data_IF_246510033107
#
_entry.id   IF_246510033107
#
_cell.length_a   1.000
_cell.length_b   1.000
_cell.length_c   1.000
_cell.angle_alpha   90.00
_cell.angle_beta   90.00
_cell.angle_gamma   90.00
#
_symmetry.space_group_name_H-M   'P 1'
#
loop_
_entity.id
_entity.type
_entity.pdbx_description
1 polymer ?
#
# COMPACT_ATOMS: atom_id res chain seq x y z
N UNK A 1 25.80 -0.32 12.08
CA UNK A 1 25.65 0.77 13.29
C UNK A 1 26.55 1.68 12.33
N UNK A 2 25.82 3.13 12.56
CA UNK A 2 26.94 3.75 12.33
C UNK A 2 26.87 5.27 13.45
N UNK A 3 27.84 5.69 13.51
CA UNK A 3 27.95 6.35 14.84
C UNK A 3 28.56 7.78 14.06
N UNK A 4 27.97 8.86 15.10
CA UNK A 4 27.97 10.09 15.18
C UNK A 4 28.31 10.90 16.24
N UNK A 5 29.91 11.63 15.86
CA UNK A 5 30.07 12.41 16.92
C UNK A 5 29.77 13.68 16.51
N UNK A 6 28.92 14.46 17.59
CA UNK A 6 28.10 16.00 17.39
C UNK A 6 28.37 16.81 18.66
N UNK A 7 28.92 17.95 18.70
CA UNK A 7 28.46 19.08 19.55
C UNK A 7 27.12 19.66 19.20
N UNK A 8 26.54 19.80 20.23
CA UNK A 8 25.03 20.52 19.72
C UNK A 8 25.20 22.08 19.52
N UNK A 9 26.02 22.91 19.51
CA UNK A 9 26.06 24.03 19.10
C UNK A 9 26.71 24.12 18.34
N UNK A 10 27.33 23.85 17.48
CA UNK A 10 27.81 24.31 16.43
C UNK A 10 27.40 24.07 14.93
N UNK A 11 26.65 24.46 14.04
CA UNK A 11 26.54 23.99 13.06
C UNK A 11 26.87 24.80 11.90
N UNK A 12 27.77 25.53 12.30
CA UNK A 12 28.74 26.33 10.97
C UNK A 12 29.59 25.36 9.96
N UNK A 13 30.01 24.35 10.57
CA UNK A 13 30.69 23.70 9.48
C UNK A 13 30.44 22.62 8.66
N UNK A 14 29.24 22.59 8.86
CA UNK A 14 28.47 21.41 7.76
C UNK A 14 28.66 21.65 5.95
N UNK A 15 29.41 23.04 5.83
CA UNK A 15 29.59 22.83 3.80
C UNK A 15 30.34 22.73 3.53
N UNK A 16 30.87 21.63 3.47
CA UNK A 16 31.55 20.92 2.15
C UNK A 16 32.20 19.46 1.88
N UNK A 17 32.14 18.71 1.16
CA UNK A 17 32.44 17.44 0.54
C UNK A 17 33.96 17.64 0.45
N UNK A 18 34.88 17.17 0.58
CA UNK A 18 36.79 17.62 0.59
C UNK A 18 37.09 17.76 1.87
N UNK A 19 36.19 18.54 2.64
CA UNK A 19 36.90 19.21 3.84
C UNK A 19 38.09 18.16 4.81
N UNK A 20 37.40 16.62 5.05
CA UNK A 20 37.97 15.53 5.90
C UNK A 20 38.92 15.27 4.52
N UNK A 21 39.35 15.66 3.74
CA UNK A 21 40.33 15.28 2.66
C UNK A 21 41.55 16.31 3.18
N UNK A 22 41.07 17.43 3.06
CA UNK A 22 41.71 19.44 3.29
C UNK A 22 42.04 18.92 4.50
N UNK A 23 41.60 18.38 5.91
CA UNK A 23 41.49 18.04 7.24
C UNK A 23 42.70 17.46 7.44
N UNK A 24 42.55 16.04 6.71
CA UNK A 24 44.12 15.43 6.56
C UNK A 24 44.54 15.67 5.87
N UNK A 25 45.10 16.69 5.11
CA UNK A 25 45.95 16.90 4.15
C UNK A 25 46.59 18.40 5.08
N UNK A 26 45.87 18.92 5.88
CA UNK A 26 46.59 19.62 6.59
C UNK A 26 47.03 19.10 8.25
N UNK A 27 46.31 18.10 8.66
CA UNK A 27 46.88 17.19 9.98
C UNK A 27 48.31 16.99 9.82
N UNK A 28 49.11 17.10 8.35
CA UNK A 28 50.02 17.06 7.75
C UNK A 28 50.73 18.57 8.29
N UNK A 29 50.25 19.31 8.02
CA UNK A 29 50.80 20.47 9.42
C UNK A 29 50.23 20.97 10.47
N UNK A 30 50.88 20.38 11.19
CA UNK A 30 51.03 20.09 12.75
C UNK A 30 50.03 21.45 13.57
N UNK A 31 50.48 22.51 12.87
CA UNK A 31 50.23 23.93 13.70
C UNK A 31 48.50 24.38 13.89
N UNK A 32 47.65 23.94 12.72
CA UNK A 32 46.42 24.11 13.12
C UNK A 32 45.33 23.55 14.20
N UNK A 33 46.07 22.22 13.89
CA UNK A 33 45.29 21.15 15.13
C UNK A 33 45.79 21.38 16.59
N UNK A 34 47.16 21.52 16.77
CA UNK A 34 47.44 22.07 17.76
C UNK A 34 47.10 23.08 18.17
N UNK A 35 46.65 24.33 17.66
CA UNK A 35 46.21 25.03 18.33
C UNK A 35 44.56 25.60 18.36
N UNK A 36 43.84 24.85 17.74
CA UNK A 36 42.25 24.45 18.02
C UNK A 36 42.37 23.40 19.20
N UNK A 37 42.93 22.29 19.18
CA UNK A 37 43.37 21.52 20.21
C UNK A 37 43.74 22.29 22.00
N UNK A 38 44.62 23.11 21.57
CA UNK A 38 44.93 24.04 22.78
C UNK A 38 43.72 25.05 23.06
N UNK A 39 43.79 25.37 22.50
CA UNK A 39 42.29 26.60 22.45
C UNK A 39 40.82 25.80 23.14
N UNK A 40 40.81 24.53 22.78
CA UNK A 40 39.63 23.39 23.37
C UNK A 40 40.07 23.49 24.61
N UNK A 41 41.30 22.77 24.89
CA UNK A 41 41.70 22.51 26.51
C UNK A 41 41.69 23.85 27.50
N UNK A 42 42.07 25.07 26.63
CA UNK A 42 41.92 26.24 27.73
C UNK A 42 40.55 27.10 27.66
N UNK A 43 39.58 26.60 26.72
CA UNK A 43 38.59 26.59 27.09
C UNK A 43 37.30 26.01 27.39
N UNK A 44 37.42 24.94 27.52
CA UNK A 44 36.71 23.88 27.65
C UNK A 44 35.66 23.62 26.99
N UNK A 45 35.81 24.10 25.94
CA UNK A 45 34.69 24.07 24.91
C UNK A 45 34.77 23.10 24.09
N UNK A 46 33.49 22.00 24.16
CA UNK A 46 33.72 20.90 23.33
C UNK A 46 33.61 21.21 21.66
N UNK A 47 34.79 20.63 20.56
CA UNK A 47 35.01 21.40 19.76
C UNK A 47 34.48 19.56 18.44
N UNK A 48 34.06 20.36 17.52
CA UNK A 48 33.25 19.01 16.93
C UNK A 48 34.24 18.94 15.89
N UNK A 49 35.27 17.78 15.93
CA UNK A 49 36.15 17.06 14.93
C UNK A 49 35.92 16.69 13.83
N UNK A 50 34.93 16.07 13.54
CA UNK A 50 34.11 15.17 12.60
C UNK A 50 32.73 15.80 12.46
N UNK A 51 32.31 16.49 11.02
CA UNK A 51 31.17 17.04 10.92
C UNK A 51 30.19 16.01 10.52
N UNK A 52 30.09 15.08 10.35
CA UNK A 52 29.74 13.67 9.64
C UNK A 52 29.78 12.66 10.68
N UNK A 53 28.86 12.06 10.60
CA UNK A 53 28.50 10.65 10.92
C UNK A 53 29.27 9.69 10.46
N UNK A 54 29.93 9.00 11.39
CA UNK A 54 31.12 7.73 10.96
C UNK A 54 30.23 6.24 10.79
N UNK A 55 30.99 5.61 10.46
CA UNK A 55 30.58 4.58 10.64
C UNK A 55 31.25 3.44 11.38
N UNK A 56 31.24 2.11 11.63
CA UNK A 56 31.95 1.45 12.50
C UNK A 56 33.21 1.01 12.07
N UNK A 57 33.73 0.80 11.44
CA UNK A 57 35.03 0.70 10.41
C UNK A 57 35.59 2.16 10.76
N UNK A 58 35.43 2.75 10.06
CA UNK A 58 35.99 4.64 10.48
C UNK A 58 36.20 4.65 12.12
N UNK A 59 35.11 4.90 12.85
CA UNK A 59 35.57 4.73 13.85
C UNK A 59 36.48 4.21 14.76
N UNK A 60 36.49 2.45 14.42
CA UNK A 60 37.81 1.67 14.80
C UNK A 60 39.15 2.25 14.45
N UNK A 61 38.56 3.01 13.11
CA UNK A 61 40.04 3.16 12.75
C UNK A 61 40.81 4.54 13.57
N UNK A 62 39.71 4.99 13.53
CA UNK A 62 39.96 6.83 14.35
C UNK A 62 40.56 6.91 15.98
N UNK A 63 40.00 5.80 16.46
CA UNK A 63 40.06 5.16 17.85
C UNK A 63 41.65 4.40 17.75
N UNK A 64 42.53 4.52 17.15
CA UNK A 64 43.34 4.02 16.85
C UNK A 64 44.51 5.19 17.01
N UNK A 65 44.08 6.63 16.66
CA UNK A 65 45.11 7.69 16.69
C UNK A 65 44.98 8.32 18.29
N UNK A 66 46.20 8.66 18.17
CA UNK A 66 47.28 8.61 19.32
C UNK A 66 46.29 9.88 20.36
N UNK A 67 45.64 10.71 19.59
CA UNK A 67 44.94 12.12 20.27
C UNK A 67 43.28 11.48 20.89
N UNK A 68 43.02 10.54 19.68
CA UNK A 68 41.17 10.44 19.70
C UNK A 68 41.25 8.71 20.28
N UNK A 69 42.55 8.15 21.09
CA UNK A 69 42.22 7.07 21.40
C UNK A 69 41.79 7.42 23.48
N UNK A 70 42.29 8.66 23.34
CA UNK A 70 42.37 9.07 25.25
C UNK A 70 41.21 9.22 26.13
N UNK A 71 41.06 8.74 27.31
CA UNK A 71 40.13 8.84 27.84
C UNK A 71 39.66 10.30 28.56
N UNK A 72 40.82 11.51 28.13
CA UNK A 72 40.38 12.67 28.83
C UNK A 72 40.00 13.66 28.03
N UNK A 73 39.35 13.31 26.96
CA UNK A 73 39.02 14.64 25.79
C UNK A 73 37.96 14.51 25.07
N UNK A 74 37.72 13.14 25.17
CA UNK A 74 36.84 12.86 23.61
C UNK A 74 35.58 12.29 24.30
N UNK A 75 34.75 13.10 23.51
CA UNK A 75 33.03 12.61 23.72
C UNK A 75 32.74 12.32 22.61
N UNK A 76 32.31 11.39 22.34
CA UNK A 76 31.47 10.69 21.26
C UNK A 76 30.34 10.13 22.26
N UNK A 77 29.13 10.59 21.12
CA UNK A 77 28.45 10.15 20.96
C UNK A 77 27.78 8.94 20.16
N UNK A 78 27.71 8.05 20.96
CA UNK A 78 27.17 6.29 20.28
C UNK A 78 25.68 7.12 20.08
N UNK A 79 24.94 6.90 18.67
CA UNK A 79 23.87 6.71 18.16
C UNK A 79 23.86 5.56 16.91
N UNK A 80 22.91 4.67 18.34
CA UNK A 80 22.01 3.29 17.43
C UNK A 80 21.10 3.97 16.60
N UNK A 81 21.28 3.31 15.36
CA UNK A 81 20.46 3.81 14.31
C UNK A 81 20.08 2.78 13.56
N UNK A 82 18.47 1.99 14.34
CA UNK A 82 18.08 0.87 12.92
C UNK A 82 17.96 1.17 11.55
N UNK A 83 19.14 0.66 10.80
CA UNK A 83 18.80 1.10 9.26
C UNK A 83 17.74 -0.18 8.28
N UNK A 84 16.91 0.68 7.93
CA UNK A 84 15.84 -0.38 7.50
C UNK A 84 16.91 -1.01 6.12
N UNK A 85 16.47 -1.91 5.73
CA UNK A 85 17.05 -2.73 4.69
C UNK A 85 15.61 -2.57 3.74
N UNK A 86 16.07 -2.42 2.32
CA UNK A 86 15.39 -3.15 1.11
C UNK A 86 15.96 -3.92 0.35
N UNK A 87 15.86 -4.89 0.63
CA UNK A 87 16.55 -5.91 -0.58
C UNK A 87 15.88 -5.98 -1.80
N UNK A 88 14.48 -6.27 -1.87
CA UNK A 88 14.11 -5.97 -3.21
C UNK A 88 13.73 -4.24 -3.77
N UNK A 89 14.34 -3.58 -2.88
CA UNK A 89 14.36 -2.07 -3.56
C UNK A 89 12.97 -1.49 -3.46
N UNK A 90 12.02 -1.21 -4.44
CA UNK A 90 10.70 -0.36 -4.67
C UNK A 90 9.84 -1.12 -4.50
N UNK A 91 10.14 -2.78 -4.86
CA UNK A 91 8.94 -3.55 -5.03
C UNK A 91 8.01 -3.94 -4.13
N UNK A 92 6.84 -3.92 -4.45
CA UNK A 92 6.03 -4.04 -2.95
C UNK A 92 6.27 -3.09 -1.68
N UNK A 93 6.82 -2.10 -2.24
CA UNK A 93 6.59 -1.13 -0.90
C UNK A 93 5.78 -0.59 0.08
N UNK A 94 4.86 -0.13 -0.96
CA UNK A 94 3.71 0.32 -0.24
C UNK A 94 3.06 -1.12 0.11
N UNK A 95 2.88 -1.88 -0.10
CA UNK A 95 1.81 -3.17 0.28
C UNK A 95 2.95 -3.50 1.72
N UNK A 96 4.02 -3.50 1.40
CA UNK A 96 4.79 -4.15 2.98
C UNK A 96 4.74 -3.01 3.85
N UNK A 97 4.96 -1.59 3.09
CA UNK A 97 4.34 -0.63 4.47
C UNK A 97 5.90 0.23 5.08
N UNK A 98 5.46 0.35 6.31
CA UNK A 98 6.70 1.26 6.97
C UNK A 98 5.80 2.16 7.98
N UNK A 99 6.12 2.03 9.17
CA UNK A 99 6.28 2.40 10.73
C UNK A 99 6.96 3.06 11.04
N UNK A 100 7.04 4.76 11.45
CA UNK A 100 7.42 5.49 12.39
C UNK A 100 7.57 6.71 11.92
N UNK A 101 8.33 7.58 12.05
CA UNK A 101 8.37 9.61 11.56
C UNK A 101 8.12 9.47 10.23
N UNK A 102 8.38 8.73 9.50
CA UNK A 102 7.96 8.66 7.47
C UNK A 102 6.93 8.16 7.43
N UNK A 103 5.94 7.77 8.35
CA UNK A 103 4.62 7.28 7.89
C UNK A 103 4.33 5.80 8.51
N UNK A 104 2.53 5.57 8.46
CA UNK A 104 2.20 4.68 9.35
C UNK A 104 1.15 3.89 8.07
N UNK A 105 1.85 2.96 7.52
CA UNK A 105 1.11 2.02 6.72
C UNK A 105 1.21 0.92 6.37
N UNK A 106 0.65 -0.35 5.54
CA UNK A 106 1.01 -1.39 4.90
C UNK A 106 1.05 -2.52 6.02
N UNK A 107 1.70 -3.33 5.91
CA UNK A 107 2.05 -4.72 6.35
C UNK A 107 2.52 -4.42 7.87
N UNK A 108 3.60 -3.73 7.91
CA UNK A 108 3.63 -3.15 8.80
C UNK A 108 3.26 -2.39 9.70
N UNK A 109 2.62 -1.53 9.69
CA UNK A 109 1.58 -0.84 10.26
C UNK A 109 0.37 -1.75 11.33
N UNK A 110 -0.26 -2.45 10.16
CA UNK A 110 -1.37 -3.28 10.21
C UNK A 110 -0.35 -4.58 11.71
N UNK A 111 0.45 -4.71 11.38
CA UNK A 111 1.16 -5.79 12.39
C UNK A 111 1.85 -5.05 12.91
N UNK A 112 2.15 -3.43 13.69
CA UNK A 112 3.00 -3.00 14.50
C UNK A 112 3.18 -3.27 15.89
N UNK A 113 2.31 -3.88 16.28
CA UNK A 113 1.85 -4.15 17.96
C UNK A 113 3.24 -5.96 17.84
N UNK A 114 3.11 -6.78 17.22
CA UNK A 114 3.29 -8.17 16.80
C UNK A 114 5.24 -7.90 16.26
N UNK A 115 4.95 -6.95 15.39
CA UNK A 115 7.09 -6.67 15.15
C UNK A 115 7.57 -6.30 15.90
N UNK A 116 6.92 -5.38 16.82
CA UNK A 116 7.76 -3.82 17.89
C UNK A 116 8.47 -4.78 19.13
N UNK A 117 8.05 -5.85 19.49
CA UNK A 117 8.65 -6.74 20.54
C UNK A 117 8.25 -5.87 21.75
N UNK A 118 9.57 -5.90 22.23
CA UNK A 118 9.35 -5.06 23.99
C UNK A 118 10.52 -4.86 24.57
N UNK A 119 10.73 -3.76 24.74
CA UNK A 119 11.79 -2.91 25.34
C UNK A 119 12.13 -3.65 26.49
N UNK A 120 13.60 -3.75 26.78
CA UNK A 120 13.74 -4.51 28.41
C UNK A 120 14.36 -2.95 28.76
N UNK A 121 14.36 -3.35 30.18
CA UNK A 121 14.56 -2.39 31.48
C UNK A 121 15.42 -2.77 32.19
N UNK A 122 16.90 -1.59 32.59
CA UNK A 122 17.81 -1.98 33.22
C UNK A 122 17.97 -0.74 34.03
N UNK A 123 17.99 -1.28 35.77
CA UNK A 123 18.76 0.17 36.93
C UNK A 123 20.25 0.55 36.46
N UNK A 124 19.79 1.82 36.23
CA UNK A 124 21.73 2.25 35.69
C UNK A 124 22.29 2.95 37.37
N UNK A 125 23.09 2.63 38.00
CA UNK A 125 23.55 4.05 38.74
C UNK A 125 24.52 5.06 37.86
N UNK A 126 24.55 6.10 38.35
CA UNK A 126 25.70 7.64 38.09
C UNK A 126 26.74 6.81 38.73
N UNK A 127 27.80 6.66 38.11
CA UNK A 127 29.38 6.52 38.67
C UNK A 127 30.14 7.98 38.63
N UNK A 128 29.74 8.65 37.94
CA UNK A 128 30.69 9.56 37.55
C UNK A 128 30.03 10.49 36.83
N UNK A 129 30.47 12.06 36.96
CA UNK A 129 30.04 12.64 35.98
C UNK A 129 29.44 12.56 34.52
N UNK A 130 28.48 12.13 33.89
CA UNK A 130 28.05 11.91 32.85
C UNK A 130 28.21 9.92 32.30
N UNK A 131 28.46 9.50 33.38
CA UNK A 131 28.66 8.18 33.24
C UNK A 131 28.13 7.24 34.28
N UNK A 132 26.83 6.21 33.78
CA UNK A 132 26.32 5.12 34.19
C UNK A 132 26.10 3.90 34.29
N UNK A 133 26.46 3.19 34.89
CA UNK A 133 26.71 1.82 35.21
C UNK A 133 25.41 1.07 35.32
N UNK A 134 25.76 -0.34 34.81
CA UNK A 134 24.24 -0.95 35.72
C UNK A 134 24.65 -1.04 36.99
N UNK A 135 23.54 -1.38 37.84
CA UNK A 135 23.63 -1.87 39.38
C UNK A 135 23.45 -3.29 38.91
N UNK A 136 24.61 -4.08 39.82
CA UNK A 136 24.62 -5.22 39.81
C UNK A 136 23.38 -5.85 40.95
N UNK A 137 22.73 -6.82 40.35
CA UNK A 137 21.53 -7.55 41.31
C UNK A 137 20.35 -6.34 41.19
N UNK A 138 20.31 -5.27 40.01
CA UNK A 138 19.34 -5.06 40.23
C UNK A 138 18.07 -5.08 39.04
N UNK A 139 16.98 -4.40 39.23
CA UNK A 139 15.97 -5.20 38.76
C UNK A 139 15.95 -4.99 37.53
N UNK A 140 16.02 -5.63 36.62
CA UNK A 140 16.60 -6.29 35.14
C UNK A 140 15.70 -7.09 34.09
N UNK A 141 14.74 -6.78 32.85
CA UNK A 141 14.33 -6.85 32.22
C UNK A 141 15.16 -6.96 30.68
N UNK A 142 15.47 -7.73 30.22
CA UNK A 142 15.85 -8.20 29.17
C UNK A 142 14.86 -7.71 28.13
N UNK A 143 15.21 -7.26 26.93
CA UNK A 143 14.18 -7.09 25.66
C UNK A 143 13.89 -8.26 24.81
N UNK A 144 12.81 -8.16 24.18
CA UNK A 144 12.49 -9.37 23.90
C UNK A 144 11.92 -8.55 22.15
N UNK A 145 12.15 -9.80 21.18
CA UNK A 145 12.33 -8.97 19.89
C UNK A 145 10.74 -9.33 19.57
N UNK A 146 10.12 -8.61 18.72
CA UNK A 146 9.19 -8.68 18.26
C UNK A 146 9.49 -10.07 16.92
N UNK A 147 7.84 -10.38 16.41
CA UNK A 147 7.66 -11.60 15.79
C UNK A 147 8.14 -11.20 14.34
N UNK A 148 8.44 -11.83 13.32
CA UNK A 148 8.65 -11.75 11.74
C UNK A 148 7.08 -12.18 11.53
N UNK A 149 7.32 -11.37 10.15
CA UNK A 149 6.07 -11.48 9.38
C UNK A 149 6.38 -12.62 7.66
N UNK A 150 5.32 -13.00 7.62
CA UNK A 150 5.87 -14.50 6.44
C UNK A 150 4.47 -13.89 5.75
N UNK A 151 4.97 -13.28 4.21
CA UNK A 151 3.64 -12.79 3.41
C UNK A 151 3.59 -13.66 2.17
N UNK A 152 2.46 -13.71 1.44
CA UNK A 152 1.88 -14.69 0.41
C UNK A 152 2.62 -14.17 -0.91
N UNK A 153 3.52 -12.36 -0.66
CA UNK A 153 4.19 -12.22 -1.85
C UNK A 153 5.03 -13.15 -1.93
N UNK A 154 4.60 -13.48 -3.84
CA UNK A 154 5.62 -14.17 -4.62
C UNK A 154 6.91 -13.16 -5.39
N UNK A 155 8.06 -12.91 -4.95
CA UNK A 155 8.81 -12.12 -5.90
C UNK A 155 9.11 -12.01 -7.58
N UNK A 156 9.02 -13.28 -7.73
CA UNK A 156 8.86 -12.73 -9.18
C UNK A 156 7.92 -12.73 -10.17
N UNK A 157 6.85 -13.23 -9.44
CA UNK A 157 5.23 -12.61 -9.86
C UNK A 157 5.14 -11.43 -9.40
N UNK A 158 5.22 -10.65 -8.26
CA UNK A 158 5.34 -9.25 -8.22
C UNK A 158 6.57 -8.64 -9.30
N UNK A 159 7.41 -8.59 -9.44
CA UNK A 159 8.14 -7.85 -10.42
C UNK A 159 7.61 -8.00 -12.07
N UNK A 160 7.56 -9.73 -11.98
CA UNK A 160 6.58 -9.75 -13.81
C UNK A 160 5.37 -8.65 -13.65
N UNK A 161 4.97 -8.66 -12.87
CA UNK A 161 3.43 -8.01 -12.56
C UNK A 161 3.85 -6.47 -12.37
N UNK A 162 4.65 -5.85 -11.80
CA UNK A 162 5.42 -4.58 -12.11
C UNK A 162 5.52 -4.05 -13.25
N UNK A 163 6.55 -5.11 -13.33
CA UNK A 163 6.91 -4.80 -14.78
C UNK A 163 6.05 -4.34 -16.39
N UNK A 164 5.19 -5.14 -16.15
CA UNK A 164 3.90 -5.61 -16.89
C UNK A 164 2.49 -4.19 -16.53
N UNK A 165 2.44 -3.75 -15.69
CA UNK A 165 1.85 -2.68 -15.26
C UNK A 165 2.50 -1.35 -15.79
N UNK A 166 3.74 -1.30 -15.43
CA UNK A 166 4.28 0.10 -16.07
C UNK A 166 4.37 0.25 -17.87
N UNK A 167 4.23 -0.73 -18.30
CA UNK A 167 4.30 -0.72 -19.69
C UNK A 167 2.93 -0.14 -20.07
N UNK A 168 2.47 -0.88 -19.46
CA UNK A 168 0.86 -0.22 -19.88
C UNK A 168 0.26 0.92 -19.11
N UNK A 169 0.88 1.52 -18.50
CA UNK A 169 0.28 2.70 -17.73
C UNK A 169 1.49 4.11 -18.86
N UNK A 170 2.42 3.79 -19.14
CA UNK A 170 3.30 4.74 -20.15
C UNK A 170 2.27 4.16 -21.67
N UNK A 171 2.10 2.99 -22.02
CA UNK A 171 1.81 2.92 -23.26
C UNK A 171 -0.52 3.99 -23.46
N UNK A 172 -0.53 3.76 -22.29
CA UNK A 172 -2.01 4.67 -22.04
C UNK A 172 -2.19 5.79 -21.63
N UNK A 173 -0.45 6.19 -21.27
CA UNK A 173 -0.46 7.43 -20.93
C UNK A 173 -1.63 7.81 -19.35
N UNK A 174 -1.71 6.60 -18.87
CA UNK A 174 -2.57 6.52 -17.65
C UNK A 174 -1.66 7.60 -16.44
N UNK A 175 -2.57 7.77 -15.35
CA UNK A 175 -1.89 8.58 -13.82
C UNK A 175 -1.48 7.65 -13.40
N UNK A 176 -2.64 6.34 -13.12
CA UNK A 176 -2.00 5.31 -12.13
C UNK A 176 -2.87 4.27 -12.30
N UNK A 177 -2.49 3.12 -11.67
CA UNK A 177 -3.13 1.57 -12.18
C UNK A 177 -2.41 0.71 -10.76
N UNK A 178 -3.24 -0.60 -10.60
CA UNK A 178 -3.32 -1.57 -9.66
C UNK A 178 -3.19 -2.93 -11.03
N UNK A 179 -2.07 -4.09 -10.34
CA UNK A 179 -2.32 -5.21 -10.75
C UNK A 179 -2.78 -6.00 -9.34
N UNK A 180 -3.88 -7.17 -9.15
CA UNK A 180 -3.37 -8.10 -8.39
C UNK A 180 -3.63 -9.07 -8.78
N UNK A 181 -2.69 -10.17 -8.11
CA UNK A 181 -2.48 -12.12 -8.48
C UNK A 181 -2.80 -12.56 -7.29
N UNK A 182 -4.08 -13.57 -7.52
CA UNK A 182 -4.37 -14.06 -6.45
C UNK A 182 -5.10 -15.57 -6.42
N UNK A 183 -4.22 -16.64 -5.68
CA UNK A 183 -4.36 -17.89 -6.08
C UNK A 183 -5.97 -18.55 -6.11
N UNK A 184 -6.52 -19.44 -6.73
CA UNK A 184 -7.95 -19.78 -6.79
C UNK A 184 -8.08 -20.13 -5.44
N UNK A 185 -7.36 -20.90 -5.11
CA UNK A 185 -8.12 -21.85 -4.08
C UNK A 185 -7.55 -21.70 -2.66
N UNK A 186 -6.84 -20.87 -1.82
CA UNK A 186 -6.30 -20.45 -0.87
C UNK A 186 -6.63 -19.36 -1.11
N UNK A 187 -6.90 -18.00 -2.19
CA UNK A 187 -7.11 -16.74 -1.77
C UNK A 187 -5.78 -16.18 -1.32
N UNK A 188 -4.57 -16.85 -1.34
CA UNK A 188 -3.06 -16.11 -0.98
C UNK A 188 -3.01 -14.59 -2.67
N UNK A 189 -2.61 -13.68 -1.87
CA UNK A 189 -2.44 -12.55 -2.49
C UNK A 189 -0.99 -12.71 -2.66
N UNK A 190 -0.68 -13.13 -4.41
CA UNK A 190 0.62 -13.84 -4.72
C UNK A 190 1.70 -12.15 -5.18
N UNK A 191 0.71 -11.20 -5.48
CA UNK A 191 1.19 -10.11 -6.53
C UNK A 191 0.59 -9.02 -5.85
N UNK A 192 1.04 -7.54 -5.18
CA UNK A 192 0.08 -6.52 -5.48
C UNK A 192 0.70 -5.46 -5.94
N UNK A 193 0.51 -5.10 -6.95
CA UNK A 193 1.42 -3.84 -7.43
C UNK A 193 0.98 -2.70 -7.48
N UNK A 194 0.99 -1.65 -7.24
CA UNK A 194 0.15 -0.09 -7.16
C UNK A 194 1.03 1.27 -7.35
N UNK A 195 0.84 1.35 -8.70
CA UNK A 195 1.89 2.40 -9.84
C UNK A 195 0.89 3.82 -9.81
N UNK A 196 1.68 5.01 -9.34
CA UNK A 196 1.24 5.94 -9.17
C UNK A 196 2.13 6.97 -10.53
N UNK A 197 1.60 7.96 -11.20
CA UNK A 197 3.04 8.88 -11.84
C UNK A 197 3.37 9.69 -11.18
N UNK A 198 4.48 9.95 -10.75
CA UNK A 198 5.05 11.49 -10.22
C UNK A 198 5.30 12.37 -11.37
N UNK A 199 5.33 13.36 -10.74
CA UNK A 199 5.88 14.60 -11.47
C UNK A 199 7.09 14.58 -12.64
N UNK A 200 7.96 13.89 -12.01
CA UNK A 200 8.48 13.49 -13.46
C UNK A 200 8.47 13.13 -15.11
N UNK A 201 7.52 12.22 -14.20
CA UNK A 201 6.87 11.23 -15.46
C UNK A 201 7.30 9.91 -14.83
N UNK A 202 7.62 9.57 -14.20
CA UNK A 202 8.33 8.39 -13.43
C UNK A 202 6.98 7.41 -12.46
N UNK A 203 7.13 6.61 -12.42
CA UNK A 203 5.65 5.58 -11.55
C UNK A 203 6.81 5.14 -10.16
N UNK A 204 5.76 5.25 -9.02
CA UNK A 204 6.15 4.87 -8.12
C UNK A 204 5.01 4.07 -7.49
N UNK A 205 5.22 3.22 -6.04
CA UNK A 205 4.57 2.63 -4.99
C UNK A 205 3.87 3.55 -4.23
N UNK A 206 2.67 4.75 -4.22
CA UNK A 206 2.59 5.78 -3.64
C UNK A 206 1.34 5.79 -2.49
N UNK A 207 0.44 5.08 -3.19
CA UNK A 207 -0.56 4.39 -2.55
C UNK A 207 -1.26 3.32 -2.82
N UNK A 208 -1.71 2.45 -2.23
CA UNK A 208 -2.53 1.20 -2.07
C UNK A 208 -4.04 1.30 -3.19
N UNK A 209 -3.71 1.63 -4.33
CA UNK A 209 -4.99 1.60 -5.02
C UNK A 209 -5.57 0.05 -5.12
N UNK A 210 -5.07 -1.00 -4.87
CA UNK A 210 -6.05 -1.95 -4.70
C UNK A 210 -6.79 -2.26 -3.46
N UNK A 211 -6.60 -1.51 -2.62
CA UNK A 211 -7.41 -1.69 -1.05
C UNK A 211 -8.23 -0.38 -1.32
N UNK A 212 -7.38 0.95 -0.72
CA UNK A 212 -7.43 2.06 -0.56
C UNK A 212 -9.04 2.99 -1.78
N UNK A 213 -8.69 2.63 -3.07
CA UNK A 213 -9.52 3.37 -3.89
C UNK A 213 -10.67 2.29 -4.11
N UNK A 214 -11.77 3.19 -3.80
CA UNK A 214 -13.30 2.64 -4.31
C UNK A 214 -13.53 3.47 -5.76
N UNK A 215 -13.67 2.63 -6.49
CA UNK A 215 -14.26 2.86 -8.20
C UNK A 215 -15.68 2.43 -8.58
N UNK A 216 -16.12 3.31 -9.45
CA UNK A 216 -17.04 2.65 -10.50
C UNK A 216 -16.53 1.49 -11.14
N UNK A 217 -16.86 -0.11 -10.63
CA UNK A 217 -15.91 -0.83 -11.64
C UNK A 217 -16.77 -0.88 -13.33
N UNK A 218 -17.74 -0.70 -13.72
CA UNK A 218 -18.07 -0.55 -15.11
C UNK A 218 -18.04 -1.93 -15.39
N UNK A 219 -18.40 -2.23 -16.57
CA UNK A 219 -18.82 -3.55 -16.92
C UNK A 219 -17.94 -4.53 -16.38
N UNK A 220 -17.18 -4.50 -15.74
CA UNK A 220 -16.62 -5.98 -14.81
C UNK A 220 -17.45 -6.14 -14.14
N UNK A 221 -18.65 -5.06 -13.58
CA UNK A 221 -19.89 -5.43 -12.76
C UNK A 221 -20.64 -6.20 -13.05
N UNK A 222 -20.66 -6.59 -14.69
CA UNK A 222 -21.67 -7.06 -15.15
C UNK A 222 -22.31 -8.79 -15.12
N UNK A 223 -20.56 -9.63 -14.23
CA UNK A 223 -20.99 -10.73 -13.83
C UNK A 223 -21.76 -10.81 -12.49
N UNK A 224 -21.62 -9.72 -11.95
CA UNK A 224 -22.64 -10.01 -11.10
C UNK A 224 -24.37 -9.82 -11.29
N UNK A 225 -24.24 -8.49 -12.48
CA UNK A 225 -25.54 -8.72 -12.99
C UNK A 225 -26.09 -10.52 -13.78
N UNK A 226 -25.27 -10.36 -14.53
CA UNK A 226 -25.72 -11.93 -14.83
C UNK A 226 -26.01 -12.88 -13.69
N UNK A 227 -24.94 -13.28 -13.05
CA UNK A 227 -26.10 -14.07 -11.75
C UNK A 227 -26.98 -13.73 -11.24
N UNK A 228 -27.46 -12.38 -11.03
CA UNK A 228 -28.70 -12.01 -10.57
C UNK A 228 -29.82 -11.90 -11.42
N UNK A 229 -29.49 -12.34 -12.62
CA UNK A 229 -30.53 -12.64 -13.68
C UNK A 229 -30.43 -13.93 -14.01
N UNK A 230 -29.44 -14.69 -13.83
CA UNK A 230 -29.69 -16.25 -14.16
C UNK A 230 -30.41 -17.10 -12.73
N UNK A 231 -29.60 -16.49 -11.64
CA UNK A 231 -29.91 -17.10 -10.26
C UNK A 231 -31.39 -16.41 -9.75
N UNK A 232 -31.43 -15.57 -9.44
CA UNK A 232 -32.51 -14.77 -8.25
C UNK A 232 -33.72 -14.64 -9.08
N UNK A 233 -33.59 -14.31 -10.48
CA UNK A 233 -34.58 -13.63 -11.38
C UNK A 233 -35.00 -15.13 -12.41
N UNK A 234 -34.39 -15.71 -12.21
CA UNK A 234 -34.32 -17.00 -13.06
C UNK A 234 -34.64 -17.03 -14.70
N UNK A 235 -33.66 -15.90 -15.23
CA UNK A 235 -34.00 -15.29 -16.37
C UNK A 235 -33.61 -16.24 -17.80
N UNK A 236 -34.18 -16.96 -18.70
CA UNK A 236 -34.04 -17.74 -19.45
C UNK A 236 -32.65 -17.25 -20.74
N UNK A 237 -31.43 -18.02 -20.74
CA UNK A 237 -30.71 -17.66 -22.19
C UNK A 237 -31.02 -17.02 -23.00
N UNK A 238 -31.80 -18.01 -22.84
CA UNK A 238 -32.55 -17.34 -24.87
C UNK A 238 -33.40 -16.08 -24.92
N UNK A 239 -33.72 -15.49 -23.61
CA UNK A 239 -34.03 -14.26 -23.42
C UNK A 239 -33.42 -13.18 -24.78
N UNK A 240 -34.00 -12.70 -25.34
CA UNK A 240 -34.01 -11.54 -26.60
C UNK A 240 -34.31 -10.13 -26.64
N UNK A 241 -33.45 -9.60 -26.39
CA UNK A 241 -34.02 -7.94 -26.39
C UNK A 241 -33.46 -7.08 -27.45
N UNK A 242 -34.12 -6.21 -27.92
CA UNK A 242 -33.35 -5.18 -29.29
C UNK A 242 -32.70 -4.37 -27.95
N UNK A 243 -31.59 -4.20 -28.75
CA UNK A 243 -30.40 -3.41 -28.34
C UNK A 243 -30.57 -2.22 -29.34
N UNK A 244 -31.10 -1.87 -30.28
CA UNK A 244 -31.20 -0.83 -31.35
C UNK A 244 -29.75 -0.51 -31.71
N UNK A 245 -29.19 -1.78 -32.34
CA UNK A 245 -27.42 -1.76 -32.98
C UNK A 245 -26.75 -1.02 -31.80
N UNK A 246 -27.05 -1.25 -30.62
CA UNK A 246 -26.10 -0.39 -29.20
C UNK A 246 -26.49 0.77 -29.85
N UNK A 247 -27.02 1.94 -30.19
CA UNK A 247 -27.76 3.61 -30.55
C UNK A 247 -28.24 3.57 -29.21
N UNK A 248 -28.55 4.76 -28.62
CA UNK A 248 -28.84 5.48 -27.45
C UNK A 248 -30.34 5.29 -27.30
N UNK A 249 -30.91 4.48 -26.18
CA UNK A 249 -32.00 4.05 -26.19
C UNK A 249 -32.38 4.68 -24.39
N UNK A 250 -34.43 4.84 -24.21
CA UNK A 250 -34.35 4.95 -23.11
C UNK A 250 -35.19 3.58 -22.53
N UNK A 251 -34.71 3.30 -21.28
CA UNK A 251 -34.60 2.30 -20.13
C UNK A 251 -35.32 2.78 -19.00
N UNK A 252 -36.72 2.52 -19.16
CA UNK A 252 -37.35 2.95 -18.01
C UNK A 252 -37.15 4.64 -17.58
N UNK A 253 -36.99 5.03 -16.64
CA UNK A 253 -36.58 6.31 -16.36
C UNK A 253 -35.11 6.93 -16.62
N UNK A 254 -34.39 5.95 -17.25
CA UNK A 254 -33.41 6.52 -17.33
C UNK A 254 -32.62 6.21 -19.24
N UNK A 255 -32.20 7.47 -19.13
CA UNK A 255 -31.94 8.15 -20.40
C UNK A 255 -31.43 8.30 -21.61
N UNK A 256 -30.83 8.00 -22.76
CA UNK A 256 -29.54 8.28 -23.26
C UNK A 256 -28.70 6.34 -22.90
N UNK A 257 -29.24 5.77 -22.37
CA UNK A 257 -28.32 3.76 -22.06
C UNK A 257 -28.18 3.67 -23.52
N UNK A 258 -26.63 3.37 -23.83
CA UNK A 258 -26.46 2.71 -25.31
C UNK A 258 -24.94 1.88 -24.94
N UNK A 259 -24.72 0.86 -26.11
CA UNK A 259 -23.52 0.08 -25.85
C UNK A 259 -22.17 1.28 -26.23
N UNK A 260 -21.41 0.66 -26.27
CA UNK A 260 -19.66 1.43 -26.26
C UNK A 260 -19.33 1.29 -27.81
N UNK A 261 -20.04 0.03 -28.54
CA UNK A 261 -20.10 -0.51 -29.91
C UNK A 261 -20.83 -0.80 -30.75
N UNK A 262 -21.22 -0.37 -32.13
CA UNK A 262 -22.47 -0.74 -33.06
C UNK A 262 -22.35 -2.38 -32.64
N UNK A 263 -23.76 -2.60 -32.44
CA UNK A 263 -23.63 -4.32 -33.18
C UNK A 263 -24.79 -4.71 -33.50
N UNK A 264 -25.52 -6.36 -33.47
CA UNK A 264 -26.94 -6.33 -33.73
C UNK A 264 -27.99 -5.96 -33.24
N UNK A 265 -29.36 -5.93 -33.64
CA UNK A 265 -30.12 -5.10 -32.92
C UNK A 265 -30.76 -6.39 -31.77
N UNK A 266 -30.98 -7.31 -32.69
CA UNK A 266 -31.77 -8.33 -31.37
C UNK A 266 -30.66 -9.01 -30.86
N UNK A 267 -30.39 -9.48 -29.63
CA UNK A 267 -29.39 -10.34 -28.87
C UNK A 267 -29.60 -10.80 -27.76
N UNK A 268 -29.52 -12.27 -27.94
CA UNK A 268 -29.65 -12.93 -27.02
C UNK A 268 -28.86 -12.71 -25.52
N UNK A 269 -28.91 -13.57 -24.34
CA UNK A 269 -27.99 -13.64 -23.34
C UNK A 269 -26.74 -13.89 -23.43
N UNK A 270 -26.34 -14.62 -24.73
CA UNK A 270 -24.93 -15.38 -24.48
C UNK A 270 -24.25 -13.81 -25.23
N UNK A 271 -25.23 -13.53 -26.92
CA UNK A 271 -24.29 -12.68 -27.38
C UNK A 271 -24.03 -11.16 -26.66
N UNK A 272 -25.31 -10.93 -25.44
CA UNK A 272 -25.21 -9.27 -24.32
C UNK A 272 -23.65 -9.15 -23.65
N UNK A 273 -23.39 -11.00 -23.34
CA UNK A 273 -22.11 -10.95 -22.12
C UNK A 273 -20.94 -10.99 -23.34
N UNK A 274 -20.64 -11.60 -24.22
CA UNK A 274 -20.08 -11.63 -25.48
C UNK A 274 -19.48 -10.19 -25.75
N UNK A 275 -20.53 -9.18 -26.42
CA UNK A 275 -20.39 -8.12 -26.66
C UNK A 275 -20.39 -7.01 -25.54
N UNK A 276 -20.82 -7.02 -24.50
CA UNK A 276 -20.69 -6.24 -23.22
C UNK A 276 -21.80 -5.23 -23.44
N UNK A 277 -22.81 -5.82 -23.41
CA UNK A 277 -24.11 -5.30 -24.08
C UNK A 277 -24.66 -4.26 -23.18
N UNK A 278 -24.75 -2.74 -22.82
CA UNK A 278 -25.38 -2.15 -21.58
C UNK A 278 -26.59 -2.19 -21.50
N UNK A 279 -27.00 -1.99 -22.65
CA UNK A 279 -28.49 -1.50 -23.47
C UNK A 279 -29.10 -3.06 -22.46
N UNK A 280 -28.72 -4.28 -23.18
CA UNK A 280 -29.48 -5.69 -23.20
C UNK A 280 -29.40 -5.49 -21.52
N UNK A 281 -28.54 -5.29 -20.85
CA UNK A 281 -28.15 -5.56 -19.18
C UNK A 281 -29.45 -4.61 -18.72
N UNK A 282 -29.42 -3.69 -18.98
CA UNK A 282 -30.09 -2.50 -18.40
C UNK A 282 -31.95 -2.56 -18.61
N UNK A 283 -32.06 -3.40 -19.91
CA UNK A 283 -33.21 -3.61 -20.00
C UNK A 283 -33.71 -5.05 -19.46
N UNK A 284 -32.76 -5.97 -19.03
CA UNK A 284 -32.77 -7.47 -18.30
C UNK A 284 -33.19 -6.40 -16.87
N UNK A 285 -32.54 -5.84 -16.40
CA UNK A 285 -33.00 -5.25 -15.03
C UNK A 285 -33.90 -4.40 -14.92
N UNK A 286 -34.00 -3.67 -15.48
CA UNK A 286 -35.50 -3.19 -15.79
C UNK A 286 -36.41 -4.04 -15.64
N UNK A 287 -36.82 -4.59 -16.02
CA UNK A 287 -38.04 -5.49 -16.67
C UNK A 287 -37.77 -6.31 -15.15
N UNK A 288 -37.25 -7.13 -15.05
CA UNK A 288 -37.31 -8.31 -13.47
C UNK A 288 -37.71 -7.35 -12.96
N UNK A 289 -36.51 -6.21 -12.23
CA UNK A 289 -36.80 -5.10 -10.66
C UNK A 289 -37.13 -4.29 -10.97
N UNK A 290 -36.85 -3.46 -12.34
CA UNK A 290 -37.31 -1.41 -11.92
C UNK A 290 -39.05 -1.58 -12.23
N UNK A 291 -39.77 -2.57 -13.35
CA UNK A 291 -41.23 -2.36 -13.73
C UNK A 291 -42.14 -3.18 -12.49
N UNK A 292 -41.14 -3.72 -11.75
CA UNK A 292 -41.91 -5.14 -10.88
C UNK A 292 -41.89 -4.44 -9.69
N UNK A 293 -41.32 -3.59 -9.10
CA UNK A 293 -41.03 -2.71 -8.13
C UNK A 293 -39.87 -3.54 -6.86
N UNK A 294 -39.42 -4.36 -7.42
CA UNK A 294 -38.55 -5.29 -6.61
C UNK A 294 -37.22 -5.01 -6.57
N UNK A 295 -36.73 -3.62 -6.26
CA UNK A 295 -35.32 -2.91 -6.56
C UNK A 295 -34.49 -3.61 -5.08
N UNK A 296 -34.86 -3.98 -4.03
CA UNK A 296 -34.73 -3.72 -3.01
C UNK A 296 -34.01 -5.84 -2.75
N UNK A 297 -34.93 -6.30 -3.72
CA UNK A 297 -34.47 -8.07 -3.79
C UNK A 297 -33.34 -8.06 -4.18
N UNK A 298 -32.83 -7.17 -5.56
CA UNK A 298 -31.83 -6.78 -6.35
C UNK A 298 -30.41 -6.72 -5.31
N UNK A 299 -30.93 -5.54 -4.90
CA UNK A 299 -29.89 -5.06 -3.94
C UNK A 299 -29.64 -6.05 -2.79
N UNK A 300 -30.62 -6.94 -2.34
CA UNK A 300 -30.47 -7.95 -0.80
C UNK A 300 -29.83 -9.18 -1.82
N UNK A 301 -29.69 -9.63 -2.73
CA UNK A 301 -28.93 -10.55 -3.84
C UNK A 301 -27.18 -10.25 -3.41
N UNK A 302 -27.15 -8.72 -4.27
CA UNK A 302 -25.81 -8.31 -4.30
C UNK A 302 -25.03 -8.70 -3.06
N UNK A 303 -25.78 -8.06 -1.83
CA UNK A 303 -25.19 -8.25 -0.93
C UNK A 303 -25.07 -9.96 0.29
N UNK A 304 -26.35 -10.71 -0.06
CA UNK A 304 -27.09 -11.51 0.93
C UNK A 304 -25.87 -12.53 0.14
N UNK A 305 -25.63 -13.13 -0.96
CA UNK A 305 -25.91 -13.97 -1.65
C UNK A 305 -24.20 -13.54 -2.71
N UNK A 306 -23.87 -12.36 -3.17
CA UNK A 306 -22.75 -12.35 -3.49
C UNK A 306 -21.89 -11.26 -3.23
N UNK A 307 -22.22 -10.84 -1.79
CA UNK A 307 -21.20 -10.29 -0.39
C UNK A 307 -20.36 -9.03 -1.09
N UNK A 308 -21.20 -8.72 -2.30
CA UNK A 308 -20.52 -7.23 -2.93
C UNK A 308 -20.39 -5.79 -2.17
N UNK A 309 -21.72 -5.84 -0.59
CA UNK A 309 -21.58 -5.03 -0.11
C UNK A 309 -20.87 -4.73 1.17
N UNK A 310 -19.98 -5.60 1.75
CA UNK A 310 -18.69 -5.85 2.89
C UNK A 310 -17.39 -6.21 2.25
N UNK A 311 -16.47 -5.64 3.38
CA UNK A 311 -14.76 -5.98 3.29
C UNK A 311 -14.94 -7.43 3.15
N UNK A 312 -13.68 -7.18 2.48
CA UNK A 312 -12.96 -8.79 2.14
C UNK A 312 -12.24 -9.48 3.50
N UNK A 313 -12.31 -8.43 4.80
CA UNK A 313 -11.27 -8.82 5.79
C UNK A 313 -9.63 -8.45 5.55
N UNK A 314 -9.51 -7.43 4.31
CA UNK A 314 -8.11 -6.36 4.91
C UNK A 314 -8.65 -5.07 5.52
N UNK A 315 -9.31 -4.59 6.22
CA UNK A 315 -9.55 -3.48 7.01
C UNK A 315 -8.03 -3.03 7.22
N UNK A 316 -7.78 -3.57 8.53
CA UNK A 316 -6.22 -3.34 8.92
C UNK A 316 -5.22 -2.88 8.05
N UNK A 317 -5.65 -3.34 6.57
CA UNK A 317 -4.74 -2.66 5.62
C UNK A 317 -4.79 -1.91 4.71
N UNK A 318 -6.15 -1.35 5.13
CA UNK A 318 -6.82 0.04 4.55
C UNK A 318 -7.70 0.07 3.50
N UNK A 319 -8.23 -1.28 3.65
CA UNK A 319 -9.31 -1.80 2.56
C UNK A 319 -10.53 -1.08 2.45
N UNK A 320 -11.21 -0.01 1.77
CA UNK A 320 -12.16 0.77 1.95
C UNK A 320 -13.48 -0.12 1.64
N UNK A 321 -14.35 0.64 2.54
CA UNK A 321 -15.91 -0.30 2.58
C UNK A 321 -16.40 0.12 1.15
N UNK A 322 -16.61 -0.99 0.42
CA UNK A 322 -17.71 -0.67 -0.98
C UNK A 322 -19.05 -0.10 -0.66
N UNK A 323 -19.45 0.41 -1.53
CA UNK A 323 -20.69 1.13 -1.62
C UNK A 323 -21.38 0.88 -2.73
N UNK A 324 -22.53 -0.38 -2.24
CA UNK A 324 -23.33 -0.77 -2.87
C UNK A 324 -24.80 -0.04 -2.39
N UNK A 325 -25.73 0.09 -2.77
CA UNK A 325 -26.85 0.58 -2.50
C UNK A 325 -27.94 -0.54 -1.80
N UNK A 326 -28.80 -0.06 -0.19
CA UNK A 326 -29.35 -0.74 0.26
C UNK A 326 -30.80 -0.27 0.19
N UNK A 327 -30.47 1.42 0.08
CA UNK A 327 -31.43 2.24 0.21
C UNK A 327 -32.02 2.73 -0.94
N UNK A 328 -33.00 2.30 -1.27
CA UNK A 328 -34.26 2.70 -2.18
C UNK A 328 -34.85 4.08 -1.97
N UNK A 329 -34.78 4.95 -1.44
CA UNK A 329 -35.31 6.24 -1.03
C UNK A 329 -34.24 7.63 -1.93
N UNK A 330 -33.78 7.60 -2.77
CA UNK A 330 -33.15 8.22 -3.37
C UNK A 330 -33.18 9.30 -4.45
N UNK A 331 -33.54 10.19 -5.00
CA UNK A 331 -34.21 10.72 -6.15
C UNK A 331 -34.38 10.28 -7.32
N UNK A 332 -33.57 9.34 -7.69
CA UNK A 332 -33.79 8.66 -8.99
C UNK A 332 -33.59 7.27 -8.60
N UNK A 333 -34.34 6.55 -8.05
CA UNK A 333 -34.10 5.25 -7.83
C UNK A 333 -34.12 3.93 -9.12
N UNK A 334 -34.59 4.37 -10.20
CA UNK A 334 -35.09 3.93 -11.03
C UNK A 334 -33.96 3.97 -12.12
N UNK A 335 -33.23 5.65 -11.97
CA UNK A 335 -32.09 5.53 -13.04
C UNK A 335 -30.84 4.76 -12.25
N UNK A 336 -30.94 4.75 -11.26
CA UNK A 336 -29.74 4.33 -9.94
C UNK A 336 -29.62 2.93 -10.75
N UNK A 337 -30.78 1.94 -10.16
CA UNK A 337 -31.18 0.87 -10.38
C UNK A 337 -30.47 0.10 -12.09
N UNK A 338 -31.01 0.99 -13.12
CA UNK A 338 -30.77 1.02 -14.71
C UNK A 338 -28.44 1.04 -14.55
N UNK A 339 -28.38 1.81 -13.83
CA UNK A 339 -26.91 2.40 -14.05
C UNK A 339 -26.22 0.92 -13.34
N UNK A 340 -26.92 1.02 -12.09
CA UNK A 340 -25.75 -0.18 -11.34
C UNK A 340 -26.12 -1.60 -12.55
N UNK A 341 -26.69 -1.89 -13.33
CA UNK A 341 -26.91 -3.44 -13.80
C UNK A 341 -25.52 -3.31 -15.33
N UNK A 342 -24.63 -2.20 -15.17
CA UNK A 342 -23.40 -2.65 -16.05
C UNK A 342 -22.40 -1.14 -15.52
N UNK A 343 -22.32 -1.23 -13.96
CA UNK A 343 -20.92 -1.15 -13.08
C UNK A 343 -20.96 0.46 -12.72
N UNK A 344 -22.39 1.06 -12.87
CA UNK A 344 -22.16 2.66 -12.27
C UNK A 344 -23.26 2.89 -11.31
N UNK A 345 -23.18 4.01 -10.16
CA UNK A 345 -23.68 4.13 -9.09
C UNK A 345 -23.26 2.85 -8.04
N UNK A 346 -22.07 2.30 -8.18
CA UNK A 346 -21.63 1.19 -7.11
C UNK A 346 -20.07 1.48 -7.19
N UNK A 347 -19.53 1.04 -6.15
CA UNK A 347 -18.18 1.62 -5.60
C UNK A 347 -17.32 0.24 -4.95
N UNK A 348 -16.68 -0.21 -5.50
CA UNK A 348 -16.18 -1.50 -5.20
C UNK A 348 -14.13 -1.24 -5.08
N UNK A 349 -13.60 -1.40 -4.25
CA UNK A 349 -11.96 -1.97 -4.52
C UNK A 349 -11.67 -2.27 -5.53
N UNK A 350 -10.95 -2.62 -5.99
CA UNK A 350 -10.24 -3.41 -6.90
C UNK A 350 -9.96 -5.26 -5.88
N UNK A 351 -9.54 -5.28 -5.19
CA UNK A 351 -9.76 -6.23 -4.63
C UNK A 351 -10.87 -7.12 -4.02
N UNK A 352 -11.97 -6.14 -4.19
CA UNK A 352 -13.38 -6.91 -3.70
C UNK A 352 -13.64 -7.29 -5.46
N UNK A 353 -13.32 -6.38 -6.09
CA UNK A 353 -13.90 -7.66 -7.18
C UNK A 353 -12.89 -8.59 -7.84
N UNK A 354 -11.82 -8.83 -7.48
CA UNK A 354 -10.93 -9.85 -7.57
C UNK A 354 -11.59 -11.18 -6.90
N UNK A 355 -11.55 -10.72 -5.31
CA UNK A 355 -12.20 -11.94 -4.35
C UNK A 355 -13.73 -12.39 -4.98
N UNK A 356 -14.53 -11.63 -5.47
CA UNK A 356 -15.71 -11.74 -6.09
C UNK A 356 -15.95 -12.87 -7.50
N UNK A 357 -14.92 -12.65 -8.43
CA UNK A 357 -14.59 -13.20 -9.55
C UNK A 357 -13.65 -14.57 -8.81
N UNK A 358 -12.57 -14.22 -7.88
CA UNK A 358 -11.74 -15.57 -7.35
C UNK A 358 -13.05 -16.47 -7.29
N UNK A 359 -14.33 -16.24 -6.61
CA UNK A 359 -15.55 -16.98 -6.57
C UNK A 359 -15.87 -17.84 -7.55
N UNK A 360 -16.39 -17.13 -8.43
CA UNK A 360 -16.59 -17.78 -10.01
C UNK A 360 -15.54 -18.67 -10.34
N UNK A 361 -14.54 -18.90 -10.01
CA UNK A 361 -13.05 -19.80 -10.30
C UNK A 361 -12.79 -20.80 -9.63
N UNK A 362 -13.45 -20.05 -8.33
CA UNK A 362 -13.45 -21.54 -7.66
C UNK A 362 -14.66 -21.95 -7.50
N UNK A 363 -15.72 -22.33 -8.22
CA UNK A 363 -16.93 -23.09 -8.53
C UNK A 363 -17.90 -22.30 -7.55
N UNK A 364 -17.68 -21.70 -7.21
CA UNK A 364 -18.86 -20.65 -6.37
C UNK A 364 -18.62 -20.16 -4.67
N UNK A 365 -17.06 -20.70 -4.59
CA UNK A 365 -16.82 -20.69 -3.24
C UNK A 365 -15.97 -19.59 -3.19
N UNK A 366 -16.80 -18.36 -2.08
CA UNK A 366 -16.22 -17.37 -1.88
C UNK A 366 -14.63 -17.18 -0.65
N UNK A 367 -13.20 -17.12 -1.17
CA UNK A 367 -12.65 -16.98 0.12
C UNK A 367 -12.11 -15.36 0.07
N UNK A 368 -11.75 -15.28 1.25
CA UNK A 368 -11.30 -13.82 1.46
C UNK A 368 -9.80 -13.87 1.26
N UNK A 369 -9.49 -12.72 0.82
CA UNK A 369 -7.68 -12.47 0.13
C UNK A 369 -6.96 -12.92 1.55
N UNK A 370 -6.36 -13.24 1.48
CA UNK A 370 -4.87 -13.34 2.25
C UNK A 370 -3.07 -12.91 2.09
N UNK A 371 -2.92 -12.23 2.83
CA UNK A 371 -1.83 -11.71 2.63
C UNK A 371 -0.75 -11.67 3.32
N UNK A 372 -0.75 -12.29 4.55
CA UNK A 372 0.48 -13.07 5.62
C UNK A 372 -0.31 -13.83 5.82
N UNK A 373 0.69 -14.94 5.97
CA UNK A 373 0.69 -16.41 6.64
C UNK A 373 0.70 -16.70 8.05
N UNK A 374 2.08 -15.72 8.66
CA UNK A 374 1.99 -16.37 10.00
C UNK A 374 2.81 -14.62 10.01
#
# INVERSE_FOLDING_TARGET
>A
RRYRLVNPRDTSYLRSEGWISRMMDRMRGEEYVKRRIYDTIRDHTPVNIFPREVDFAEWETLRRYPLLNWNMGMVYRLIERDERIYPQGELARRTIGLTGDKGNYGIEEAYREELAGRDGKALRQRIARGFYGRVAGGDHEDPVDGFDIVTTLDLDLQDVADKALRRQLEAQNALWGTTIVMEVHTGEILAMVNLGRNADGSFAERENYALGRSMEPGSTFKLATMLTLLDDARMPVSTVYDTHNGDPVTVGPARNIRDSHRGDREIDFRRAVASSSNVYFAKAIWDRYGSTGRKQEYSDFLHKELHLGQTVGLERLGERKPSVTTDWKVPDPGVMLVKMSYGYRVRLAPIQMITFYNAIANGGKMISPVLVRE
#
